data_IF_614369326394
#
_entry.id   IF_614369326394
#
_cell.length_a   1.000
_cell.length_b   1.000
_cell.length_c   1.000
_cell.angle_alpha   90.00
_cell.angle_beta   90.00
_cell.angle_gamma   90.00
#
_symmetry.space_group_name_H-M   'P 1'
#
loop_
_entity.id
_entity.type
_entity.pdbx_description
1 polymer ?
#
# COMPACT_ATOMS: atom_id res chain seq x y z
N UNK A 1 -17.15 80.08 1.71
CA UNK A 1 -17.30 78.74 0.59
C UNK A 1 -16.75 77.41 1.33
N UNK A 2 -17.77 76.69 2.24
CA UNK A 2 -17.00 75.72 3.07
C UNK A 2 -16.68 74.74 1.80
N UNK A 3 -16.08 73.80 1.95
CA UNK A 3 -15.77 72.23 1.32
C UNK A 3 -15.85 71.17 2.45
N UNK A 4 -16.55 70.46 2.09
CA UNK A 4 -16.84 68.94 2.49
C UNK A 4 -15.77 67.94 1.66
N UNK A 5 -14.90 67.40 2.54
CA UNK A 5 -14.50 66.48 2.19
C UNK A 5 -15.60 64.81 2.35
N UNK A 6 -14.75 64.22 1.48
CA UNK A 6 -16.14 62.96 1.49
C UNK A 6 -15.09 62.03 2.74
N UNK A 7 -15.70 61.46 3.39
CA UNK A 7 -14.89 60.44 4.37
C UNK A 7 -15.71 58.72 3.46
N UNK A 8 -14.18 58.05 2.94
CA UNK A 8 -14.36 56.98 2.55
C UNK A 8 -14.49 56.27 3.99
N UNK A 9 -15.79 54.98 3.82
CA UNK A 9 -15.89 53.75 5.03
C UNK A 9 -15.16 52.90 3.92
N UNK A 10 -13.77 51.81 4.29
CA UNK A 10 -13.08 50.97 4.01
C UNK A 10 -13.91 50.03 4.95
N UNK A 11 -14.68 49.07 4.18
CA UNK A 11 -15.30 48.32 4.66
C UNK A 11 -14.00 46.93 4.91
N UNK A 12 -13.65 46.67 5.91
CA UNK A 12 -12.39 45.69 5.75
C UNK A 12 -13.61 43.83 5.78
N UNK A 13 -13.81 43.73 4.84
CA UNK A 13 -14.29 42.66 4.83
C UNK A 13 -13.02 41.26 5.38
N UNK A 14 -13.36 40.80 6.56
CA UNK A 14 -12.76 39.88 7.10
C UNK A 14 -13.25 38.48 6.47
N UNK A 15 -12.74 38.17 5.74
CA UNK A 15 -12.77 36.89 4.67
C UNK A 15 -11.86 35.81 6.14
N UNK A 16 -13.10 35.08 6.61
CA UNK A 16 -12.60 33.86 7.47
C UNK A 16 -11.72 32.73 6.56
N UNK A 17 -10.31 32.81 6.15
CA UNK A 17 -10.05 31.42 5.70
C UNK A 17 -9.76 30.66 6.37
N UNK A 18 -10.81 29.70 5.74
CA UNK A 18 -10.60 28.29 6.31
C UNK A 18 -9.37 27.53 6.10
N UNK A 19 -8.75 27.32 7.38
CA UNK A 19 -7.11 26.66 7.06
C UNK A 19 -6.83 25.76 6.43
N UNK A 20 -6.58 25.30 4.95
CA UNK A 20 -6.59 24.27 4.47
C UNK A 20 -6.40 23.20 5.01
N UNK A 21 -6.31 21.83 5.52
CA UNK A 21 -6.03 20.83 6.10
C UNK A 21 -4.72 20.52 5.44
N UNK A 22 -3.82 20.62 6.26
CA UNK A 22 -2.76 20.01 6.71
C UNK A 22 -2.83 18.92 5.63
N UNK A 23 -1.38 18.58 5.51
CA UNK A 23 -1.73 17.47 4.25
C UNK A 23 -1.35 16.19 4.92
N UNK A 24 -1.76 15.86 6.10
CA UNK A 24 -2.44 14.85 6.88
C UNK A 24 -3.43 14.94 7.61
N UNK A 25 -4.75 15.27 7.46
CA UNK A 25 -5.99 15.56 7.88
C UNK A 25 -6.62 14.76 6.73
N UNK A 26 -7.20 13.11 7.68
CA UNK A 26 -7.90 12.73 6.61
C UNK A 26 -9.46 13.33 6.48
N UNK A 27 -9.16 13.38 4.93
CA UNK A 27 -10.54 14.31 4.36
C UNK A 27 -12.04 13.72 4.57
N UNK A 28 -11.79 11.90 4.75
CA UNK A 28 -13.10 11.07 4.41
C UNK A 28 -13.30 10.15 5.61
N UNK A 29 -12.51 10.58 6.91
CA UNK A 29 -12.68 9.89 8.09
C UNK A 29 -14.32 9.11 8.38
N UNK A 30 -13.99 7.96 8.77
CA UNK A 30 -15.08 6.78 8.70
C UNK A 30 -15.98 6.67 7.68
N UNK A 31 -16.18 7.46 6.73
CA UNK A 31 -16.35 7.27 5.26
C UNK A 31 -15.73 5.88 4.52
N UNK A 32 -16.64 5.67 3.39
CA UNK A 32 -16.26 4.64 2.29
C UNK A 32 -15.12 5.15 1.87
N UNK A 33 -14.90 6.71 1.69
CA UNK A 33 -13.75 7.51 1.55
C UNK A 33 -12.44 7.46 2.11
N UNK A 34 -12.53 7.04 3.43
CA UNK A 34 -11.48 6.76 4.06
C UNK A 34 -10.21 6.28 3.27
N UNK A 35 -9.03 6.41 3.14
CA UNK A 35 -7.35 5.98 2.49
C UNK A 35 -7.24 5.36 3.79
N UNK A 36 -6.12 4.95 3.58
CA UNK A 36 -5.25 4.42 4.49
C UNK A 36 -4.89 4.88 5.87
N UNK A 37 -4.18 6.01 5.30
CA UNK A 37 -3.65 7.15 6.01
C UNK A 37 -5.03 7.82 7.46
N UNK A 38 -6.48 7.29 7.29
CA UNK A 38 -7.29 7.64 8.29
C UNK A 38 -7.30 7.28 9.38
N UNK A 39 -6.58 5.88 9.31
CA UNK A 39 -6.40 4.77 10.75
C UNK A 39 -4.89 5.51 11.24
N UNK A 40 -5.50 4.93 13.06
CA UNK A 40 -4.69 5.13 14.11
C UNK A 40 -3.99 3.81 14.67
N UNK A 41 -2.92 3.12 14.78
CA UNK A 41 -2.81 1.87 15.21
C UNK A 41 -3.91 1.73 16.54
N UNK A 42 -4.49 0.69 16.49
CA UNK A 42 -5.16 0.28 17.74
C UNK A 42 -4.99 -0.75 18.66
N UNK A 43 -3.59 -1.94 17.98
CA UNK A 43 -3.41 -3.06 18.41
C UNK A 43 -1.57 -2.52 18.95
N UNK A 44 -0.70 -3.00 19.66
CA UNK A 44 0.83 -3.10 20.24
C UNK A 44 1.62 -2.91 19.03
N UNK A 45 2.72 -2.17 18.84
CA UNK A 45 3.44 -2.35 17.50
C UNK A 45 3.70 -3.49 16.99
N UNK A 46 4.18 -4.49 18.43
CA UNK A 46 4.44 -6.35 18.49
C UNK A 46 3.76 -6.64 16.78
N UNK A 47 1.99 -6.47 17.59
CA UNK A 47 0.98 -7.03 16.46
C UNK A 47 1.70 -7.08 14.62
N UNK A 48 1.91 -5.58 14.53
CA UNK A 48 1.77 -5.26 13.52
C UNK A 48 3.08 -6.01 12.80
N UNK A 49 4.25 -5.59 13.23
CA UNK A 49 5.46 -6.56 13.13
C UNK A 49 5.12 -8.15 12.77
N UNK A 50 4.85 -8.97 13.59
CA UNK A 50 4.05 -10.31 14.02
C UNK A 50 3.47 -10.75 12.43
N UNK A 51 2.67 -9.10 12.04
CA UNK A 51 1.76 -10.19 11.37
C UNK A 51 2.46 -9.71 9.68
N UNK A 52 3.48 -9.04 9.55
CA UNK A 52 4.25 -8.41 8.54
C UNK A 52 5.25 -9.74 8.15
N UNK A 53 5.72 -10.52 9.33
CA UNK A 53 6.70 -11.47 9.86
C UNK A 53 6.25 -13.00 9.08
N UNK A 54 4.73 -13.01 9.71
CA UNK A 54 4.00 -14.24 9.44
C UNK A 54 3.36 -14.20 7.84
N UNK A 55 3.72 -12.97 7.15
CA UNK A 55 3.02 -13.05 5.58
C UNK A 55 4.26 -13.55 4.88
N UNK A 56 5.63 -13.54 5.27
CA UNK A 56 7.35 -13.91 4.82
C UNK A 56 6.95 -15.40 5.18
N UNK A 57 6.60 -16.01 6.21
CA UNK A 57 6.45 -17.56 6.75
C UNK A 57 5.16 -17.90 5.37
N UNK A 58 4.58 -17.66 5.23
CA UNK A 58 3.80 -18.12 4.00
C UNK A 58 4.59 -18.19 2.72
N UNK A 59 5.95 -17.54 2.27
CA UNK A 59 6.77 -17.59 1.17
C UNK A 59 7.89 -18.86 1.52
N UNK A 60 8.45 -18.05 2.60
CA UNK A 60 9.98 -19.10 3.15
C UNK A 60 9.42 -20.56 3.35
N UNK A 61 10.11 -21.66 2.85
CA UNK A 61 9.52 -23.08 2.52
C UNK A 61 10.47 -23.79 4.07
N UNK A 62 11.12 -22.96 4.57
CA UNK A 62 11.42 -23.52 6.01
C UNK A 62 10.80 -22.77 7.02
N UNK A 63 9.76 -22.48 7.23
CA UNK A 63 8.48 -21.90 7.95
C UNK A 63 7.86 -22.52 8.10
N UNK A 64 7.25 -22.72 9.11
CA UNK A 64 5.80 -24.01 9.04
C UNK A 64 5.00 -23.22 8.49
N UNK A 65 3.67 -24.72 7.90
CA UNK A 65 2.76 -23.63 6.89
C UNK A 65 1.67 -23.42 7.21
N UNK A 66 1.44 -23.51 8.94
CA UNK A 66 0.30 -23.38 9.17
C UNK A 66 0.94 -21.50 10.02
N UNK A 67 1.73 -20.88 9.58
CA UNK A 67 2.23 -19.74 9.98
C UNK A 67 1.60 -18.77 8.86
N UNK A 68 0.06 -18.51 9.01
CA UNK A 68 -0.28 -17.46 8.05
C UNK A 68 -0.82 -16.29 9.23
N UNK A 69 -0.72 -14.82 8.40
CA UNK A 69 -1.25 -13.64 9.33
C UNK A 69 -2.57 -13.65 8.98
N UNK A 70 -3.21 -12.58 9.66
CA UNK A 70 -4.72 -12.64 9.69
C UNK A 70 -4.99 -11.55 9.13
N UNK A 71 -5.55 -11.34 7.89
CA UNK A 71 -6.11 -11.26 6.40
C UNK A 71 -7.19 -10.95 6.54
N UNK A 72 -7.38 -9.68 6.27
CA UNK A 72 -8.72 -8.72 5.92
C UNK A 72 -9.31 -10.01 4.63
N UNK A 73 -10.67 -9.90 4.80
CA UNK A 73 -11.26 -10.71 3.23
C UNK A 73 -10.89 -10.25 2.17
N UNK A 74 -10.48 -9.19 1.83
CA UNK A 74 -10.42 -8.87 0.44
C UNK A 74 -9.00 -7.62 0.61
N UNK A 75 -7.92 -9.00 1.40
CA UNK A 75 -6.37 -8.42 1.48
C UNK A 75 -6.24 -8.11 0.18
N UNK A 76 -5.17 -6.87 -0.74
CA UNK A 76 -4.43 -6.81 -1.74
C UNK A 76 -3.16 -6.71 -1.95
N UNK A 77 -2.21 -7.71 -2.72
CA UNK A 77 -1.32 -7.36 -3.33
C UNK A 77 -0.77 -6.79 -4.40
N UNK A 78 -0.25 -5.70 -3.57
CA UNK A 78 0.21 -5.12 -5.36
C UNK A 78 1.95 -4.90 -5.54
N UNK A 79 2.78 -4.99 -6.27
CA UNK A 79 3.60 -5.68 -7.07
C UNK A 79 4.38 -3.93 -7.96
N UNK A 80 5.25 -3.19 -7.69
CA UNK A 80 4.95 -2.22 -8.32
C UNK A 80 6.37 -3.12 -9.59
N UNK A 81 6.60 -1.86 -10.63
CA UNK A 81 6.95 -2.72 -11.93
C UNK A 81 9.17 -2.57 -11.47
N UNK A 82 9.12 -3.97 -12.03
CA UNK A 82 8.63 -4.48 -13.35
C UNK A 82 8.19 -5.95 -13.01
N UNK A 83 7.14 -5.88 -11.43
CA UNK A 83 6.74 -7.21 -11.62
C UNK A 83 4.91 -7.00 -11.57
N UNK A 84 4.55 -7.72 -11.05
CA UNK A 84 2.69 -7.95 -12.30
C UNK A 84 1.63 -6.67 -11.61
N UNK A 85 2.06 -5.58 -10.77
CA UNK A 85 0.95 -4.95 -10.04
C UNK A 85 0.46 -5.78 -9.10
N UNK A 86 -1.29 -6.45 -9.11
CA UNK A 86 -2.22 -6.94 -8.47
C UNK A 86 -2.12 -8.57 -8.69
N UNK A 87 -1.07 -8.88 -7.89
CA UNK A 87 -0.76 -10.59 -7.57
C UNK A 87 -1.23 -11.41 -6.87
N UNK A 88 -2.47 -10.55 -5.70
CA UNK A 88 -3.19 -11.23 -4.95
C UNK A 88 -4.44 -10.25 -4.62
N UNK A 89 -5.24 -10.83 -4.36
CA UNK A 89 -6.48 -10.08 -4.14
C UNK A 89 -7.56 -11.53 -3.67
N UNK A 90 -7.71 -11.36 -1.88
CA UNK A 90 -8.60 -12.11 -0.97
C UNK A 90 -7.89 -12.74 -0.12
N UNK A 91 -8.13 -13.14 0.59
CA UNK A 91 -7.65 -13.67 2.21
C UNK A 91 -7.28 -15.35 1.61
N UNK A 92 -8.24 -15.85 1.05
CA UNK A 92 -8.29 -17.63 0.50
C UNK A 92 -6.99 -17.23 -0.92
N UNK A 93 -6.88 -16.64 -1.76
CA UNK A 93 -5.92 -16.45 -3.11
C UNK A 93 -4.70 -16.39 -2.34
N UNK A 94 -4.61 -15.17 -1.64
CA UNK A 94 -2.99 -15.27 -0.97
C UNK A 94 -2.49 -16.32 -0.44
N UNK A 95 -3.24 -16.79 0.64
CA UNK A 95 -3.09 -18.23 1.31
C UNK A 95 -2.48 -19.35 -0.27
N UNK A 96 -3.54 -19.23 -0.62
CA UNK A 96 -3.23 -20.55 -1.82
C UNK A 96 -2.33 -20.10 -2.94
N UNK A 97 -2.27 -19.06 -3.17
CA UNK A 97 -0.53 -18.41 -4.31
C UNK A 97 0.12 -18.99 -3.33
N UNK A 98 0.35 -18.33 -2.04
CA UNK A 98 1.61 -18.76 -0.82
C UNK A 98 1.94 -19.95 -0.61
N UNK A 99 1.19 -21.07 -0.85
CA UNK A 99 1.32 -22.22 -0.50
C UNK A 99 1.76 -22.99 -2.46
N UNK A 100 1.05 -22.27 -3.09
CA UNK A 100 1.53 -22.66 -4.64
C UNK A 100 3.54 -22.31 -5.35
N UNK A 101 3.47 -21.07 -4.54
CA UNK A 101 4.61 -20.41 -4.90
C UNK A 101 6.13 -21.18 -3.99
N UNK A 102 5.40 -21.95 -2.50
CA UNK A 102 6.33 -22.62 -2.09
C UNK A 102 6.78 -23.85 -3.01
N UNK A 103 5.80 -24.49 -3.67
CA UNK A 103 6.33 -25.41 -4.57
C UNK A 103 6.59 -25.32 -5.86
N UNK A 104 6.70 -24.31 -6.11
CA UNK A 104 6.65 -24.11 -7.51
C UNK A 104 7.74 -22.62 -7.95
N UNK A 105 8.05 -22.13 -7.22
CA UNK A 105 8.84 -20.93 -7.20
C UNK A 105 9.85 -20.93 -5.30
N UNK A 106 10.00 -21.68 -5.41
CA UNK A 106 10.66 -21.74 -3.87
C UNK A 106 12.28 -21.09 -3.62
N UNK A 107 11.34 -20.61 -2.65
CA UNK A 107 12.90 -19.47 -1.74
C UNK A 107 12.80 -19.72 0.04
N UNK A 108 13.64 -19.25 0.19
CA UNK A 108 14.01 -18.98 1.95
C UNK A 108 13.83 -17.46 2.18
N UNK A 109 13.32 -17.46 3.69
CA UNK A 109 13.76 -15.50 3.33
C UNK A 109 14.56 -15.09 4.77
N UNK A 110 15.92 -15.36 4.78
CA UNK A 110 16.88 -15.09 6.12
C UNK A 110 17.20 -14.06 6.49
N UNK A 111 16.97 -13.06 5.86
CA UNK A 111 16.73 -11.53 6.21
C UNK A 111 15.48 -11.16 6.04
N UNK A 112 15.08 -10.36 7.61
CA UNK A 112 13.88 -9.71 7.58
C UNK A 112 13.93 -8.60 8.51
N UNK A 113 14.23 -8.05 8.06
CA UNK A 113 14.14 -6.47 8.84
C UNK A 113 12.93 -5.56 9.07
N UNK A 114 11.76 -5.61 9.61
CA UNK A 114 10.03 -5.49 9.71
C UNK A 114 10.36 -4.16 10.79
N UNK A 115 9.71 -3.17 10.74
CA UNK A 115 9.40 -2.63 11.40
C UNK A 115 8.24 -1.88 11.28
N UNK A 116 7.68 -1.03 13.13
CA UNK A 116 6.47 -0.65 13.11
C UNK A 116 6.68 1.10 12.91
N UNK A 117 5.23 1.30 12.46
CA UNK A 117 5.62 2.86 12.24
C UNK A 117 3.81 3.63 12.85
N UNK A 118 3.82 4.93 13.42
CA UNK A 118 2.81 5.44 13.80
C UNK A 118 1.88 5.94 12.95
N UNK A 119 1.82 5.73 11.46
CA UNK A 119 1.15 6.02 10.69
C UNK A 119 0.87 4.89 8.96
N UNK A 120 -0.29 4.58 8.85
CA UNK A 120 -0.29 3.97 7.73
C UNK A 120 1.08 3.60 6.71
N UNK A 121 1.14 3.23 6.25
CA UNK A 121 1.18 1.64 6.44
C UNK A 121 2.10 1.44 7.79
N UNK A 122 1.72 0.77 9.16
CA UNK A 122 2.08 0.40 10.15
C UNK A 122 2.97 -0.42 10.26
N UNK A 123 3.29 -1.13 8.91
CA UNK A 123 4.99 -2.05 9.07
C UNK A 123 5.30 -1.83 8.01
N UNK A 124 6.73 -1.83 7.61
CA UNK A 124 7.52 -2.10 6.50
C UNK A 124 8.68 -2.68 6.75
N UNK A 125 8.80 -3.77 5.65
CA UNK A 125 10.21 -4.83 5.58
C UNK A 125 11.02 -4.36 5.06
N UNK A 126 12.07 -4.50 5.08
CA UNK A 126 13.27 -4.90 4.13
C UNK A 126 13.68 -6.05 4.16
N UNK A 127 13.38 -6.97 3.29
CA UNK A 127 13.60 -8.57 3.16
C UNK A 127 14.84 -8.66 2.10
N UNK A 128 15.18 -10.22 2.04
CA UNK A 128 16.00 -10.79 1.17
C UNK A 128 15.01 -11.66 0.87
N UNK A 129 14.72 -12.39 -0.47
CA UNK A 129 14.20 -14.21 -0.57
C UNK A 129 15.43 -14.18 -1.56
N UNK A 130 15.61 -15.44 -0.73
CA UNK A 130 16.83 -16.41 -1.35
C UNK A 130 16.43 -17.13 -2.34
N UNK A 131 16.46 -16.95 -3.79
CA UNK A 131 15.85 -18.67 -4.85
C UNK A 131 17.19 -18.74 -5.11
N UNK A 132 16.70 -19.84 -6.12
CA UNK A 132 17.96 -20.87 -6.73
C UNK A 132 18.96 -19.96 -7.56
N UNK A 133 18.00 -18.66 -8.39
CA UNK A 133 18.80 -17.93 -9.34
C UNK A 133 20.01 -16.65 -8.46
N UNK A 134 19.44 -16.50 -7.26
CA UNK A 134 19.94 -15.79 -5.94
C UNK A 134 19.44 -15.12 -5.45
N UNK A 135 19.84 -13.91 -4.57
CA UNK A 135 18.86 -13.00 -3.64
C UNK A 135 18.11 -12.52 -4.04
N UNK A 136 16.88 -11.75 -3.89
CA UNK A 136 16.13 -10.64 -4.15
C UNK A 136 15.98 -9.68 -3.31
N UNK A 137 16.55 -8.84 -2.78
CA UNK A 137 16.35 -7.55 -2.02
C UNK A 137 14.94 -7.09 -2.54
N UNK A 138 13.94 -6.64 -1.62
CA UNK A 138 12.86 -6.07 -1.90
C UNK A 138 12.68 -5.21 -0.41
N UNK A 139 11.29 -4.22 -0.39
CA UNK A 139 10.85 -3.39 0.26
C UNK A 139 8.72 -4.02 0.65
N UNK A 140 8.25 -4.68 1.21
CA UNK A 140 7.00 -4.62 1.46
C UNK A 140 6.69 -3.94 2.55
N UNK A 141 5.80 -3.08 2.59
CA UNK A 141 4.96 -2.13 3.70
C UNK A 141 3.46 -3.03 3.18
N UNK A 142 2.59 -2.74 4.13
CA UNK A 142 1.72 -3.58 5.41
C UNK A 142 0.57 -2.50 5.84
N UNK A 143 -0.51 -2.35 5.17
CA UNK A 143 -1.91 -1.50 5.84
C UNK A 143 -2.34 -2.74 6.78
N UNK A 144 -3.51 -2.25 7.42
CA UNK A 144 -3.85 -2.95 8.50
C UNK A 144 -5.67 -2.22 8.85
N UNK A 145 -6.78 -2.82 8.83
CA UNK A 145 -7.98 -2.53 8.96
C UNK A 145 -7.98 -2.17 10.61
N UNK A 146 -8.84 -1.40 11.15
CA UNK A 146 -9.40 -1.04 12.61
C UNK A 146 -9.48 -2.36 13.39
N UNK A 147 -9.29 -3.75 13.07
CA UNK A 147 -8.95 -4.99 13.84
C UNK A 147 -7.86 -5.29 13.90
N UNK A 148 -6.69 -4.72 13.08
CA UNK A 148 -5.65 -4.94 13.04
C UNK A 148 -5.05 -5.97 11.87
N UNK A 149 -6.49 -6.56 10.98
CA UNK A 149 -5.87 -7.53 9.84
C UNK A 149 -5.04 -7.05 8.40
N UNK A 150 -4.58 -7.44 7.86
CA UNK A 150 -3.67 -6.41 6.86
C UNK A 150 -4.35 -6.74 5.92
N UNK A 151 -4.64 -5.85 5.58
CA UNK A 151 -5.82 -5.23 4.14
C UNK A 151 -4.88 -4.93 3.21
N UNK A 152 -3.89 -4.27 2.74
CA UNK A 152 -2.92 -3.81 1.67
C UNK A 152 -1.67 -4.04 1.63
N UNK A 153 -0.54 -4.78 0.86
CA UNK A 153 0.40 -4.94 0.73
C UNK A 153 1.15 -4.55 -0.89
N UNK A 154 1.94 -3.53 -0.33
CA UNK A 154 2.62 -3.40 -1.62
C UNK A 154 4.32 -3.98 -1.63
N UNK A 155 4.85 -4.01 -2.27
CA UNK A 155 6.47 -4.34 -2.53
C UNK A 155 6.81 -3.91 -4.13
N UNK A 156 8.45 -3.64 -3.41
CA UNK A 156 9.06 -2.83 -4.49
C UNK A 156 10.95 -3.03 -4.57
N UNK A 157 11.04 -3.19 -5.41
CA UNK A 157 12.31 -3.63 -6.00
C UNK A 157 13.46 -3.04 -4.65
N UNK A 158 14.63 -3.31 -4.37
CA UNK A 158 15.65 -2.70 -3.54
C UNK A 158 16.93 -2.22 -4.55
N UNK A 159 16.69 -2.50 -6.06
CA UNK A 159 17.71 -2.39 -6.72
C UNK A 159 18.04 -0.74 -7.26
N UNK A 160 18.78 -0.29 -7.90
CA UNK A 160 18.85 1.24 -8.65
C UNK A 160 17.87 1.87 -9.38
N UNK A 161 17.36 2.34 -9.99
CA UNK A 161 16.67 2.88 -10.82
C UNK A 161 14.95 2.03 -10.99
N UNK A 162 14.59 1.22 -9.75
CA UNK A 162 13.45 0.63 -9.67
C UNK A 162 12.64 0.83 -8.05
N UNK A 163 13.99 1.62 -7.04
CA UNK A 163 13.59 2.04 -5.83
C UNK A 163 12.34 3.55 -6.19
N UNK A 164 11.55 3.70 -5.61
CA UNK A 164 10.75 5.23 -5.51
C UNK A 164 11.36 6.30 -5.08
N UNK A 165 12.30 6.05 -4.19
CA UNK A 165 13.29 7.14 -3.65
C UNK A 165 14.44 6.96 -3.60
N UNK A 166 15.59 7.96 -2.58
CA UNK A 166 16.72 7.67 -2.53
C UNK A 166 16.76 6.80 -1.14
N UNK A 167 17.13 5.68 -1.41
CA UNK A 167 17.58 5.18 -0.50
C UNK A 167 18.44 5.23 1.17
N UNK A 168 19.59 6.30 0.37
CA UNK A 168 20.85 6.35 1.35
C UNK A 168 19.97 7.73 2.16
N UNK A 169 18.90 8.55 1.79
CA UNK A 169 18.41 9.56 2.53
C UNK A 169 17.46 9.18 2.92
N UNK A 170 15.72 8.17 2.47
CA UNK A 170 15.23 7.70 2.61
C UNK A 170 14.92 6.15 3.05
N UNK A 171 15.30 5.43 3.70
CA UNK A 171 15.61 3.75 3.77
C UNK A 171 14.48 3.52 3.97
N UNK A 172 13.20 4.41 4.57
CA UNK A 172 11.98 3.58 4.89
C UNK A 172 10.93 4.00 3.80
N UNK A 173 11.13 4.97 3.07
CA UNK A 173 10.61 5.66 2.49
C UNK A 173 9.34 6.55 3.20
N UNK A 174 10.38 7.27 4.29
CA UNK A 174 9.06 8.27 5.40
C UNK A 174 8.58 9.48 4.56
N UNK A 175 9.31 9.43 4.03
CA UNK A 175 8.93 10.67 2.98
C UNK A 175 7.53 11.66 2.34
N UNK A 176 6.79 12.85 2.89
CA UNK A 176 5.97 12.94 2.71
C UNK A 176 5.09 12.68 1.13
N UNK A 177 6.19 12.61 -0.19
CA UNK A 177 6.08 12.59 -1.07
C UNK A 177 6.02 10.83 -1.58
N UNK A 178 6.31 10.00 -0.88
CA UNK A 178 6.59 8.92 -1.39
C UNK A 178 5.26 8.05 -2.06
N UNK A 179 4.95 7.94 -2.90
CA UNK A 179 4.01 7.29 -4.14
C UNK A 179 3.08 6.57 -3.69
N UNK A 180 3.19 6.10 -2.44
CA UNK A 180 2.03 5.00 -2.26
C UNK A 180 0.98 4.92 -2.55
N UNK A 181 0.50 3.59 -2.99
CA UNK A 181 -0.89 3.20 -3.36
C UNK A 181 -2.13 3.15 -2.65
N UNK A 182 -1.65 2.30 -1.46
CA UNK A 182 -2.68 2.16 -0.18
C UNK A 182 -3.47 3.49 0.62
N UNK A 183 -2.65 4.66 0.27
CA UNK A 183 -2.63 5.83 1.05
C UNK A 183 -3.89 6.56 0.04
N UNK A 184 -4.28 6.11 -1.12
CA UNK A 184 -5.06 6.65 -2.26
C UNK A 184 -6.28 5.92 -2.32
N UNK A 185 -6.28 4.79 -2.02
CA UNK A 185 -6.94 3.90 -1.91
C UNK A 185 -8.44 3.79 -1.22
N UNK A 186 -9.30 4.42 -1.96
CA UNK A 186 -11.05 3.98 -0.50
C UNK A 186 -11.39 3.01 -0.07
N UNK A 187 -11.14 2.93 1.25
CA UNK A 187 -11.92 2.03 1.74
C UNK A 187 -10.72 0.93 2.88
N UNK A 188 -9.83 1.23 2.56
CA UNK A 188 -8.74 0.88 3.27
C UNK A 188 -8.67 2.01 4.94
N UNK A 189 -9.07 2.82 5.29
CA UNK A 189 -9.12 3.29 5.79
C UNK A 189 -10.00 3.67 6.48
N UNK A 190 -11.59 2.68 6.46
CA UNK A 190 -12.58 2.89 7.19
C UNK A 190 -12.35 1.69 8.73
N UNK A 191 -13.63 1.63 9.36
CA UNK A 191 -13.39 0.45 10.51
C UNK A 191 -13.35 -0.77 9.70
N UNK A 192 -13.82 -1.15 8.64
CA UNK A 192 -13.78 -2.37 8.12
C UNK A 192 -12.73 -2.64 7.07
N UNK A 193 -11.93 -2.11 7.02
CA UNK A 193 -11.01 -1.83 6.12
C UNK A 193 -11.20 -2.31 4.61
N UNK A 194 -12.78 -2.53 4.22
CA UNK A 194 -13.19 -2.90 2.95
C UNK A 194 -13.21 -1.86 2.00
N UNK A 195 -12.78 -2.54 0.92
CA UNK A 195 -12.62 -1.77 -0.29
C UNK A 195 -13.82 -2.33 -1.44
N UNK A 196 -14.84 -0.69 -1.75
CA UNK A 196 -15.96 -0.89 -2.45
C UNK A 196 -15.19 -0.80 -4.28
N UNK A 197 -15.29 -1.77 -4.50
CA UNK A 197 -14.33 -1.75 -5.44
C UNK A 197 -15.46 -0.63 -7.16
N UNK A 198 -16.80 -1.15 -6.88
CA UNK A 198 -17.97 -0.16 -7.73
C UNK A 198 -17.84 0.69 -7.35
N UNK A 199 -17.97 1.03 -5.87
CA UNK A 199 -18.03 2.67 -4.79
C UNK A 199 -18.21 3.93 -5.55
N UNK A 200 -19.04 4.77 -5.03
CA UNK A 200 -18.88 6.00 -5.54
C UNK A 200 -17.63 6.91 -4.93
N UNK A 201 -17.43 6.10 -4.01
CA UNK A 201 -15.63 6.47 -3.57
C UNK A 201 -14.47 6.12 -4.48
N UNK A 202 -14.30 4.71 -4.83
CA UNK A 202 -13.89 4.38 -5.89
C UNK A 202 -13.58 4.93 -7.39
N UNK A 203 -14.70 5.04 -7.47
CA UNK A 203 -15.45 5.84 -8.77
C UNK A 203 -15.11 7.25 -9.08
N UNK A 204 -15.06 8.02 -8.01
CA UNK A 204 -14.78 9.65 -7.78
C UNK A 204 -12.58 9.33 -7.62
N UNK A 205 -12.65 8.34 -6.72
CA UNK A 205 -10.85 8.13 -6.48
C UNK A 205 -10.01 8.27 -8.00
N UNK A 206 -10.67 7.08 -8.53
CA UNK A 206 -10.11 6.96 -9.82
C UNK A 206 -10.38 7.38 -11.22
N UNK A 207 -11.33 8.51 -10.95
CA UNK A 207 -11.45 9.66 -12.19
C UNK A 207 -10.71 10.78 -11.82
N UNK A 208 -9.25 10.62 -10.76
CA UNK A 208 -8.78 11.90 -10.38
C UNK A 208 -7.29 10.88 -10.80
N UNK A 209 -6.74 9.79 -10.53
CA UNK A 209 -6.03 9.09 -10.28
C UNK A 209 -6.00 7.75 -11.09
N UNK A 210 -4.96 7.91 -12.09
CA UNK A 210 -5.24 6.64 -12.98
C UNK A 210 -4.73 5.39 -12.30
N UNK A 211 -3.85 5.47 -11.16
CA UNK A 211 -3.60 4.32 -10.76
C UNK A 211 -4.75 3.58 -9.28
N UNK A 212 -5.08 4.38 -9.16
CA UNK A 212 -6.15 3.93 -8.18
C UNK A 212 -7.57 3.06 -9.17
N UNK A 213 -7.94 3.86 -10.58
CA UNK A 213 -8.55 3.48 -11.12
C UNK A 213 -8.08 2.30 -11.95
N UNK A 214 -6.78 1.66 -12.10
CA UNK A 214 -6.17 0.84 -12.49
C UNK A 214 -6.11 -0.46 -11.50
N UNK A 215 -5.96 -0.15 -10.27
CA UNK A 215 -6.17 -1.23 -9.18
C UNK A 215 -7.39 -1.80 -9.13
N UNK A 216 -9.08 -0.32 -9.30
CA UNK A 216 -10.61 -0.93 -9.35
C UNK A 216 -10.52 -1.71 -10.29
N UNK A 217 -9.82 -1.44 -11.48
CA UNK A 217 -10.34 -2.38 -12.94
C UNK A 217 -9.70 -3.59 -12.69
N UNK A 218 -8.19 -3.73 -12.22
CA UNK A 218 -7.30 -4.91 -12.02
C UNK A 218 -8.44 -6.09 -10.25
N UNK A 219 -8.55 -5.36 -9.77
CA UNK A 219 -9.60 -6.58 -8.52
C UNK A 219 -10.43 -6.56 -8.94
N UNK A 220 -11.51 -6.11 -9.71
CA UNK A 220 -13.02 -6.92 -10.37
C UNK A 220 -12.77 -8.21 -10.97
N UNK A 221 -11.93 -8.51 -11.71
CA UNK A 221 -11.31 -9.27 -11.96
C UNK A 221 -9.83 -9.85 -12.14
N UNK A 222 -9.61 -10.22 -10.87
CA UNK A 222 -8.05 -10.24 -10.46
C UNK A 222 -7.11 -11.44 -11.25
N UNK A 223 -7.81 -12.40 -11.31
CA UNK A 223 -7.25 -13.68 -12.17
C UNK A 223 -6.75 -12.91 -13.50
N UNK A 224 -7.59 -12.74 -14.23
CA UNK A 224 -7.37 -12.39 -15.39
C UNK A 224 -6.88 -10.89 -15.37
N UNK A 225 -7.16 -10.25 -14.71
CA UNK A 225 -5.78 -9.20 -14.85
C UNK A 225 -4.41 -9.22 -14.58
N UNK A 226 -4.53 -10.43 -13.47
CA UNK A 226 -2.99 -11.40 -13.40
C UNK A 226 -2.53 -11.59 -14.62
N UNK A 227 -3.08 -12.85 -14.85
CA UNK A 227 -2.53 -13.47 -16.51
C UNK A 227 -2.71 -12.68 -17.90
N UNK A 228 -3.22 -11.41 -17.95
CA UNK A 228 -3.08 -10.49 -19.09
C UNK A 228 -1.77 -9.93 -18.79
N UNK A 229 -1.33 -9.87 -17.26
CA UNK A 229 0.08 -8.84 -16.80
C UNK A 229 1.16 -10.01 -17.11
N UNK A 230 1.11 -11.11 -16.68
CA UNK A 230 2.12 -11.52 -17.04
C UNK A 230 2.23 -12.17 -18.79
N UNK A 231 1.23 -12.61 -19.01
CA UNK A 231 1.36 -12.69 -20.68
C UNK A 231 2.06 -11.30 -21.39
N UNK A 232 1.66 -9.98 -20.73
CA UNK A 232 2.64 -8.82 -21.64
C UNK A 232 3.81 -8.87 -20.86
N UNK A 233 4.06 -9.12 -19.88
CA UNK A 233 5.19 -8.21 -19.42
C UNK A 233 6.69 -9.27 -20.18
N UNK A 234 7.70 -8.91 -19.83
CA UNK A 234 9.08 -9.23 -20.22
C UNK A 234 9.15 -10.71 -19.42
N UNK A 235 9.49 -11.75 -20.33
CA UNK A 235 10.09 -13.11 -19.97
C UNK A 235 10.84 -12.84 -18.54
N UNK A 236 11.90 -11.86 -18.61
CA UNK A 236 12.68 -11.69 -17.32
C UNK A 236 12.24 -10.76 -16.39
N UNK A 237 10.96 -10.13 -16.46
CA UNK A 237 10.42 -9.38 -15.39
C UNK A 237 10.64 -9.50 -13.85
N UNK A 238 10.83 -10.80 -13.87
CA UNK A 238 11.01 -11.28 -12.53
C UNK A 238 12.73 -11.15 -11.89
N UNK A 239 13.21 -11.62 -12.60
CA UNK A 239 14.85 -11.39 -12.53
C UNK A 239 15.55 -9.85 -13.08
N UNK A 240 14.79 -8.98 -13.81
CA UNK A 240 14.58 -7.38 -13.57
C UNK A 240 14.36 -6.73 -12.17
N UNK A 241 13.63 -7.18 -11.16
CA UNK A 241 13.47 -6.98 -9.78
C UNK A 241 14.50 -7.31 -9.36
N UNK A 242 15.01 -8.50 -9.14
CA UNK A 242 15.98 -9.10 -8.21
C UNK A 242 17.52 -9.14 -8.37
N UNK A 243 17.28 -8.62 -9.88
CA UNK A 243 18.92 -8.10 -9.95
C UNK A 243 19.87 -9.06 -10.77
N UNK A 244 19.34 -10.53 -11.24
CA UNK A 244 20.37 -11.42 -11.56
C UNK A 244 20.54 -11.61 -13.09
#
# INVERSE_FOLDING_TARGET
MRRVAPISLLLAAFACGEAEPGPNACRDEGTEGATAACLEPTLPPEHYVEQALLYFDTLDVDAPIENVPDYHPLVARWEWPPWLLLTGFGAEDMIDTGLSLRELDPSTVPERDCRFFETQPFARCYVVFEYEEGPCPIYEEFTFDAEGRGNFIEAWSDLPGLLPQDRAADPWGEAPGFPRLANRIPGLGNASGSVELEGEAMRRAGRRDPEVADFAERAMDWERAWARELIAADPDFFAQGCGW
#
